data_IF_571622816746
#
_entry.id   IF_571622816746
#
_cell.length_a   1.000
_cell.length_b   1.000
_cell.length_c   1.000
_cell.angle_alpha   90.00
_cell.angle_beta   90.00
_cell.angle_gamma   90.00
#
_symmetry.space_group_name_H-M   'P 1'
#
loop_
_entity.id
_entity.type
_entity.pdbx_description
1 polymer ?
#
# COMPACT_ATOMS: atom_id res chain seq x y z
N UNK A 1 -4.91 -19.18 1.83
CA UNK A 1 -3.10 -18.34 1.05
C UNK A 1 -3.95 -16.39 1.56
N UNK A 2 -2.62 -15.89 2.06
CA UNK A 2 -2.95 -14.90 2.64
C UNK A 2 -2.12 -13.77 1.87
N UNK A 3 -2.39 -12.43 0.97
CA UNK A 3 -1.34 -11.55 0.19
C UNK A 3 -1.37 -10.61 1.35
N UNK A 4 0.17 -10.05 1.47
CA UNK A 4 0.63 -9.42 2.62
C UNK A 4 1.45 -8.44 1.81
N UNK A 5 0.50 -7.06 2.10
CA UNK A 5 0.87 -6.00 1.09
C UNK A 5 2.56 -5.25 2.26
N UNK A 6 3.34 -4.20 1.27
CA UNK A 6 4.75 -4.16 2.15
C UNK A 6 5.13 -2.88 1.77
N UNK A 7 4.96 -1.72 2.33
CA UNK A 7 5.87 -0.38 1.63
C UNK A 7 7.26 -0.40 1.98
N UNK A 8 8.73 0.02 1.02
CA UNK A 8 9.74 0.55 1.78
C UNK A 8 9.62 1.27 2.02
N UNK A 9 10.54 1.23 3.20
CA UNK A 9 11.23 1.84 4.69
C UNK A 9 12.70 2.05 4.44
N UNK A 10 13.40 2.59 3.67
CA UNK A 10 14.96 2.46 3.11
C UNK A 10 15.27 1.17 2.86
N UNK A 11 16.13 0.28 3.61
CA UNK A 11 16.62 -0.98 3.96
C UNK A 11 15.84 -2.04 3.71
N UNK A 12 14.49 -1.80 4.61
CA UNK A 12 13.08 -2.23 5.38
C UNK A 12 12.30 -2.46 4.38
N UNK A 13 11.21 -3.53 4.03
CA UNK A 13 10.12 -4.05 3.72
C UNK A 13 8.92 -4.06 4.87
N UNK A 14 8.32 -2.92 5.56
CA UNK A 14 7.40 -3.12 6.28
C UNK A 14 6.20 -3.04 5.98
N UNK A 15 5.09 -4.16 6.81
CA UNK A 15 3.99 -4.84 6.11
C UNK A 15 3.11 -3.41 6.44
N UNK A 16 2.06 -3.10 5.78
CA UNK A 16 0.59 -2.61 6.31
C UNK A 16 -0.39 -2.81 7.10
N UNK A 17 -1.03 -2.90 8.06
CA UNK A 17 -1.72 -3.22 9.12
C UNK A 17 -2.74 -3.85 7.94
N UNK A 18 -3.90 -5.21 8.84
CA UNK A 18 -4.80 -5.84 7.74
C UNK A 18 -5.91 -4.92 6.85
N UNK A 19 -6.79 -3.66 7.98
CA UNK A 19 -7.62 -2.96 7.08
C UNK A 19 -6.76 -2.16 5.58
N UNK A 20 -5.79 -1.61 5.80
CA UNK A 20 -4.89 -1.12 4.34
C UNK A 20 -4.17 -2.19 3.77
N UNK A 21 -4.04 -3.52 3.92
CA UNK A 21 -3.86 -4.72 2.84
C UNK A 21 -5.57 -4.92 2.07
N UNK A 22 -5.97 -4.98 2.97
CA UNK A 22 -7.29 -5.37 1.81
C UNK A 22 -7.84 -4.04 1.26
N UNK A 23 -7.36 -3.07 1.34
CA UNK A 23 -7.28 -1.75 0.78
C UNK A 23 -6.72 -1.68 -0.71
N UNK A 24 -5.26 -2.20 -0.50
CA UNK A 24 -4.62 -1.94 -1.65
C UNK A 24 -4.84 -3.28 -2.43
N UNK A 25 -4.73 -4.50 -1.70
CA UNK A 25 -5.55 -5.30 -2.71
C UNK A 25 -6.41 -5.18 -3.70
N UNK A 26 -7.75 -4.29 -2.96
CA UNK A 26 -8.53 -4.45 -4.21
C UNK A 26 -8.61 -3.04 -4.82
N UNK A 27 -7.78 -2.36 -4.42
CA UNK A 27 -7.27 -1.37 -5.51
C UNK A 27 -6.37 -2.03 -7.23
N UNK A 28 -5.21 -2.98 -6.57
CA UNK A 28 -4.25 -3.03 -7.47
C UNK A 28 -5.12 -4.34 -8.34
N UNK A 29 -6.47 -4.92 -7.75
CA UNK A 29 -7.10 -6.21 -8.71
C UNK A 29 -8.06 -5.04 -9.36
N UNK A 30 -8.61 -4.07 -9.17
CA UNK A 30 -9.36 -2.95 -10.09
C UNK A 30 -8.59 -2.36 -10.74
N UNK A 31 -7.16 -2.06 -10.57
CA UNK A 31 -6.66 -1.30 -11.77
C UNK A 31 -6.68 0.23 -11.49
N UNK A 32 -6.73 0.34 -10.15
CA UNK A 32 -7.03 1.80 -10.10
C UNK A 32 -5.97 2.64 -8.71
N UNK A 33 -7.04 3.76 -8.57
CA UNK A 33 -6.28 4.62 -7.50
C UNK A 33 -7.16 4.97 -6.64
N UNK A 34 -6.73 5.24 -5.32
CA UNK A 34 -7.65 6.32 -4.50
C UNK A 34 -6.92 6.66 -2.92
N UNK A 35 -7.62 7.75 -2.19
CA UNK A 35 -6.65 7.83 -1.71
C UNK A 35 -7.77 7.30 -0.09
N UNK A 36 -6.66 6.40 0.44
CA UNK A 36 -7.47 5.59 1.70
C UNK A 36 -6.67 6.12 3.28
N UNK A 37 -7.17 5.96 4.08
CA UNK A 37 -6.50 6.17 5.35
C UNK A 37 -5.84 4.94 5.38
N UNK A 38 -4.37 5.02 5.97
CA UNK A 38 -3.23 4.12 6.17
C UNK A 38 -2.88 3.97 7.56
N UNK A 39 -3.25 3.07 8.05
CA UNK A 39 -3.17 2.90 9.80
C UNK A 39 -1.74 3.04 10.00
N UNK A 40 -0.55 2.49 9.39
CA UNK A 40 0.69 2.85 9.65
C UNK A 40 1.37 4.27 9.64
N UNK A 41 0.67 5.14 8.79
CA UNK A 41 1.38 6.67 8.56
C UNK A 41 -0.14 7.30 9.24
N UNK A 42 -1.23 7.03 9.67
CA UNK A 42 -2.30 7.50 10.96
C UNK A 42 -2.84 8.74 10.02
N UNK A 43 -2.71 8.68 8.47
CA UNK A 43 -3.12 9.09 7.12
C UNK A 43 -3.89 9.19 6.26
N UNK A 44 -4.38 10.01 5.48
CA UNK A 44 -4.97 9.73 4.33
C UNK A 44 -3.95 9.71 3.43
N UNK A 45 -3.48 9.14 2.47
CA UNK A 45 -2.68 8.64 1.77
C UNK A 45 -3.22 8.19 0.06
N UNK A 46 -2.61 8.78 -0.86
CA UNK A 46 -3.13 8.10 -2.17
C UNK A 46 -2.51 6.93 -2.74
N UNK A 47 -2.79 6.07 -2.80
CA UNK A 47 -2.16 4.78 -3.42
C UNK A 47 -2.39 3.86 -4.60
N UNK A 48 -1.92 3.81 -5.34
CA UNK A 48 -1.79 3.74 -7.06
C UNK A 48 -1.68 2.23 -6.83
N UNK A 49 -2.69 1.43 -7.15
CA UNK A 49 -2.85 0.12 -7.70
C UNK A 49 -1.63 -0.39 -8.81
N UNK A 50 -1.59 0.46 -9.98
CA UNK A 50 -1.16 -0.35 -10.99
C UNK A 50 -0.03 0.06 -11.32
N UNK A 51 0.16 1.73 -10.55
CA UNK A 51 1.49 1.98 -10.11
C UNK A 51 2.65 1.54 -9.19
N UNK A 52 1.82 1.21 -8.34
CA UNK A 52 2.79 0.02 -7.00
C UNK A 52 3.53 0.91 -6.09
N UNK A 53 2.90 1.83 -5.67
CA UNK A 53 3.23 3.11 -4.91
C UNK A 53 2.20 3.68 -4.19
N UNK A 54 2.63 4.21 -2.79
CA UNK A 54 1.59 5.01 -1.68
C UNK A 54 2.17 6.41 -1.72
N UNK A 55 1.42 7.30 -2.05
CA UNK A 55 2.39 9.22 -1.62
C UNK A 55 1.85 9.44 -0.56
N UNK A 56 2.42 9.62 0.24
CA UNK A 56 2.70 10.16 1.19
C UNK A 56 3.62 11.28 2.09
N UNK A 57 3.09 12.46 2.74
CA UNK A 57 4.24 13.54 2.86
C UNK A 57 5.07 14.41 1.85
N UNK A 58 4.73 13.67 0.55
CA UNK A 58 5.30 14.92 0.02
C UNK A 58 6.12 13.59 -1.31
N UNK A 59 6.25 12.09 -0.98
CA UNK A 59 7.20 11.10 -0.97
C UNK A 59 6.33 9.93 -1.46
N UNK A 60 7.04 9.21 -2.48
CA UNK A 60 5.96 8.01 -3.30
C UNK A 60 7.41 6.68 -2.50
N UNK A 61 6.30 6.13 -1.62
CA UNK A 61 6.76 4.80 -1.21
C UNK A 61 6.50 3.43 -2.01
N UNK A 62 7.34 2.97 -3.21
CA UNK A 62 7.21 1.57 -3.54
C UNK A 62 6.40 0.44 -2.57
N UNK A 63 5.10 0.05 -2.93
CA UNK A 63 4.75 -0.95 -2.51
C UNK A 63 5.34 -2.37 -3.12
N UNK A 64 4.86 -3.16 -2.98
CA UNK A 64 4.89 -4.77 -3.23
C UNK A 64 3.97 -5.87 -2.52
N UNK A 65 3.39 -6.78 -3.08
CA UNK A 65 2.60 -7.43 -2.64
C UNK A 65 3.46 -8.97 -2.10
N UNK A 66 3.76 -9.61 -1.35
CA UNK A 66 3.90 -10.66 -0.94
C UNK A 66 2.72 -11.84 -0.72
N UNK A 67 3.41 -13.13 -1.60
CA UNK A 67 2.32 -14.12 -1.65
C UNK A 67 1.61 -14.32 -2.92
N UNK A 68 1.38 -15.34 -2.83
CA UNK A 68 0.67 -16.47 -4.26
C UNK A 68 -1.33 -15.75 -4.30
#
# INVERSE_FOLDING_TARGET
MGYQWCYSAGSLWVPFDNSTQSAIENLWRQSSAAWIYVGTFRAQCYVNGPGLYVHYGGNNYTIFRNGS
#
